data_IF_799246738976
#
_entry.id   IF_799246738976
#
_cell.length_a   1.000
_cell.length_b   1.000
_cell.length_c   1.000
_cell.angle_alpha   90.00
_cell.angle_beta   90.00
_cell.angle_gamma   90.00
#
_symmetry.space_group_name_H-M   'P 1'
#
loop_
_entity.id
_entity.type
_entity.pdbx_description
1 polymer ?
#
# COMPACT_ATOMS: atom_id res chain seq x y z
N UNK A 1 19.58 -18.45 9.92
CA UNK A 1 19.49 -19.40 8.66
C UNK A 1 18.83 -20.95 9.54
N UNK A 2 20.08 -21.62 10.18
CA UNK A 2 19.50 -22.88 10.91
C UNK A 2 19.12 -23.21 11.48
N UNK A 3 18.46 -21.81 12.29
CA UNK A 3 17.11 -22.24 13.09
C UNK A 3 15.66 -22.33 12.46
N UNK A 4 16.10 -21.30 11.34
CA UNK A 4 14.20 -21.40 10.37
C UNK A 4 14.25 -23.34 9.34
N UNK A 5 15.62 -23.44 9.38
CA UNK A 5 15.44 -24.35 8.19
C UNK A 5 14.92 -25.84 9.39
N UNK A 6 15.29 -25.88 10.55
CA UNK A 6 15.50 -26.64 11.41
C UNK A 6 13.91 -26.77 11.92
N UNK A 7 13.29 -25.74 12.35
CA UNK A 7 11.90 -25.47 12.51
C UNK A 7 10.89 -25.61 11.37
N UNK A 8 11.26 -25.87 10.21
CA UNK A 8 10.28 -25.43 9.16
C UNK A 8 9.98 -27.02 8.66
N UNK A 9 11.29 -27.83 8.96
CA UNK A 9 11.65 -28.97 8.82
C UNK A 9 10.81 -30.07 9.73
N UNK A 10 10.35 -29.19 11.27
CA UNK A 10 9.57 -30.05 12.36
C UNK A 10 8.00 -29.85 11.58
N UNK A 11 7.84 -28.61 11.56
CA UNK A 11 6.41 -28.95 10.26
C UNK A 11 6.06 -29.23 9.03
N UNK A 12 6.78 -30.16 8.72
CA UNK A 12 6.73 -30.80 6.95
C UNK A 12 7.44 -30.24 6.16
N UNK A 13 8.11 -28.89 6.40
CA UNK A 13 8.35 -27.97 5.19
C UNK A 13 10.20 -28.72 4.73
N UNK A 14 10.57 -28.44 3.71
CA UNK A 14 11.63 -29.03 3.13
C UNK A 14 12.45 -27.81 2.17
N UNK A 15 12.95 -27.28 3.08
CA UNK A 15 13.86 -26.13 2.26
C UNK A 15 15.37 -26.61 1.55
N UNK A 16 15.21 -25.99 0.29
CA UNK A 16 16.94 -26.48 -0.63
C UNK A 16 17.49 -25.34 -0.49
N UNK A 17 17.00 -23.76 -0.85
CA UNK A 17 18.16 -22.59 -0.23
C UNK A 17 16.87 -21.56 0.25
N UNK A 18 17.70 -20.32 0.78
CA UNK A 18 16.99 -19.37 1.73
C UNK A 18 17.76 -18.29 1.33
N UNK A 19 17.39 -17.17 0.87
CA UNK A 19 18.27 -16.10 0.64
C UNK A 19 17.62 -14.60 1.76
N UNK A 20 17.93 -13.65 2.39
CA UNK A 20 18.07 -13.25 3.42
C UNK A 20 18.71 -11.36 2.95
N UNK A 21 17.66 -10.79 2.68
CA UNK A 21 18.24 -9.47 2.52
C UNK A 21 16.98 -8.51 2.98
N UNK A 22 17.55 -6.80 3.07
CA UNK A 22 17.22 -6.03 3.69
C UNK A 22 16.20 -4.68 2.69
N UNK A 23 15.66 -4.19 1.93
CA UNK A 23 15.21 -3.47 1.25
C UNK A 23 15.91 -1.87 1.58
N UNK A 24 16.15 -0.83 0.71
CA UNK A 24 16.28 0.09 0.63
C UNK A 24 15.93 1.35 1.86
N UNK A 25 14.57 0.36 1.79
CA UNK A 25 13.34 1.16 2.99
C UNK A 25 14.43 0.83 4.34
N UNK A 26 14.91 0.05 4.85
CA UNK A 26 14.86 -1.25 5.88
C UNK A 26 14.69 -1.98 6.37
N UNK A 27 13.41 -2.79 5.64
CA UNK A 27 12.67 -3.81 5.69
C UNK A 27 13.07 -5.22 5.40
N UNK A 28 12.73 -6.14 5.78
CA UNK A 28 13.62 -7.50 5.78
C UNK A 28 12.68 -7.99 4.85
N UNK A 29 13.14 -8.94 3.39
CA UNK A 29 12.50 -9.92 2.73
C UNK A 29 13.60 -11.22 3.11
N UNK A 30 12.37 -12.50 2.46
CA UNK A 30 13.00 -13.78 2.98
C UNK A 30 12.88 -14.93 2.21
N UNK A 31 13.52 -14.54 1.27
CA UNK A 31 13.17 -15.78 -0.52
C UNK A 31 13.36 -17.24 0.17
N UNK A 32 12.30 -17.99 -0.05
CA UNK A 32 12.71 -19.52 0.60
C UNK A 32 12.27 -20.45 -0.96
N UNK A 33 13.27 -21.19 -1.32
CA UNK A 33 12.86 -22.51 -2.40
C UNK A 33 12.87 -23.57 -1.08
N UNK A 34 11.39 -23.85 -1.37
CA UNK A 34 10.97 -25.24 -0.61
C UNK A 34 9.79 -25.83 -0.91
N UNK A 35 9.44 -27.25 -0.38
CA UNK A 35 8.19 -27.91 -0.76
C UNK A 35 7.68 -28.58 0.57
N UNK A 36 6.50 -28.82 0.39
CA UNK A 36 5.67 -29.57 1.50
C UNK A 36 6.02 -30.84 1.36
N UNK A 37 5.99 -31.70 2.35
CA UNK A 37 6.64 -33.09 2.66
C UNK A 37 5.18 -33.53 1.88
N UNK A 38 4.89 -34.94 1.45
CA UNK A 38 4.07 -35.98 0.19
C UNK A 38 3.18 -36.04 1.25
N UNK A 39 1.85 -35.59 0.97
CA UNK A 39 0.48 -35.37 1.33
C UNK A 39 0.02 -34.12 2.42
N UNK A 40 1.51 -33.36 2.36
CA UNK A 40 0.75 -32.07 2.98
C UNK A 40 0.70 -31.05 2.42
N UNK A 41 0.02 -30.02 2.91
CA UNK A 41 0.00 -29.06 2.31
C UNK A 41 -0.27 -27.96 3.35
N UNK A 42 0.66 -26.12 3.37
CA UNK A 42 0.55 -25.81 4.03
C UNK A 42 0.06 -24.16 3.43
N UNK A 43 -0.34 -23.35 4.25
CA UNK A 43 -1.01 -22.25 3.76
C UNK A 43 0.61 -21.08 3.71
N UNK A 44 0.45 -20.60 2.63
CA UNK A 44 1.75 -19.14 2.66
C UNK A 44 1.40 -18.14 3.71
N UNK A 45 0.43 -18.33 4.05
CA UNK A 45 0.07 -17.24 5.49
C UNK A 45 0.56 -17.99 6.88
N UNK A 46 0.60 -19.41 6.47
CA UNK A 46 1.31 -19.98 7.90
C UNK A 46 2.41 -20.11 7.89
N UNK A 47 3.48 -20.07 6.97
CA UNK A 47 4.84 -20.03 6.36
C UNK A 47 5.27 -19.02 6.85
N UNK A 48 4.33 -17.52 6.22
CA UNK A 48 4.88 -16.40 6.46
C UNK A 48 5.42 -16.34 7.94
N UNK A 49 4.01 -16.56 8.72
CA UNK A 49 3.75 -16.69 10.10
C UNK A 49 5.23 -17.17 11.02
N UNK A 50 5.09 -18.40 10.77
CA UNK A 50 6.09 -19.11 11.41
C UNK A 50 7.80 -18.61 11.23
N UNK A 51 8.25 -18.60 9.96
CA UNK A 51 9.20 -17.49 9.60
C UNK A 51 9.35 -16.10 10.27
N UNK A 52 7.90 -15.36 10.42
CA UNK A 52 8.20 -14.41 11.31
C UNK A 52 8.22 -14.26 12.43
N UNK A 53 7.82 -15.44 13.62
CA UNK A 53 8.38 -16.00 14.50
C UNK A 53 10.15 -16.21 15.26
N UNK A 54 10.43 -16.43 13.76
CA UNK A 54 11.91 -17.45 13.77
C UNK A 54 12.79 -15.58 13.88
N UNK A 55 11.94 -14.76 12.68
CA UNK A 55 12.87 -13.39 12.44
C UNK A 55 12.88 -12.46 13.69
N UNK A 56 11.46 -12.86 14.76
CA UNK A 56 11.42 -11.71 15.27
C UNK A 56 10.68 -10.27 14.79
N UNK A 57 10.01 -10.62 13.81
CA UNK A 57 9.49 -9.80 12.67
C UNK A 57 7.25 -9.99 12.49
N UNK A 58 7.38 -9.49 12.34
CA UNK A 58 6.00 -9.57 11.25
C UNK A 58 6.18 -9.67 9.82
N UNK A 59 6.06 -10.92 9.44
CA UNK A 59 6.02 -11.33 8.12
C UNK A 59 4.70 -11.80 7.59
N UNK A 60 5.00 -11.76 6.36
CA UNK A 60 3.39 -11.81 5.39
C UNK A 60 3.93 -12.23 3.97
N UNK A 61 3.23 -12.83 3.27
CA UNK A 61 3.05 -13.43 1.78
C UNK A 61 3.65 -12.44 1.06
N UNK A 62 4.83 -12.56 -0.01
CA UNK A 62 5.25 -11.24 -1.12
C UNK A 62 3.86 -10.94 -1.57
N UNK A 63 4.00 -10.06 -2.42
CA UNK A 63 3.08 -9.89 -3.24
C UNK A 63 2.68 -10.87 -4.57
N UNK A 64 1.62 -11.26 -5.16
CA UNK A 64 1.34 -12.34 -6.03
C UNK A 64 1.81 -13.81 -5.52
N UNK A 65 2.13 -13.86 -4.54
CA UNK A 65 2.46 -15.06 -3.66
C UNK A 65 1.40 -16.12 -3.92
N UNK A 66 1.98 -17.53 -4.65
CA UNK A 66 0.34 -18.46 -3.87
C UNK A 66 0.56 -18.63 -2.86
N UNK A 67 -1.19 -19.16 -2.81
CA UNK A 67 -1.74 -18.56 -1.21
C UNK A 67 -1.43 -20.46 -1.13
N UNK A 68 -0.63 -21.41 -1.15
CA UNK A 68 -0.63 -22.70 -0.85
C UNK A 68 0.83 -22.98 -1.21
N UNK A 69 1.26 -24.13 -0.33
CA UNK A 69 2.46 -24.68 -0.83
C UNK A 69 2.35 -25.90 -0.87
N UNK A 70 2.62 -26.82 -1.73
CA UNK A 70 2.09 -28.04 -2.33
C UNK A 70 3.95 -29.40 -1.97
N UNK A 71 4.10 -30.34 -2.72
CA UNK A 71 4.91 -31.49 -2.60
C UNK A 71 6.20 -31.00 -3.70
N UNK A 72 5.86 -30.45 -4.32
CA UNK A 72 6.79 -29.59 -5.85
C UNK A 72 7.54 -28.40 -4.91
N UNK A 73 8.79 -28.24 -5.25
CA UNK A 73 9.60 -27.08 -4.93
C UNK A 73 9.25 -26.04 -5.72
N UNK A 74 9.47 -25.10 -5.00
CA UNK A 74 8.88 -23.20 -5.56
C UNK A 74 9.39 -22.73 -4.79
N UNK A 75 9.66 -21.30 -5.20
CA UNK A 75 10.28 -20.00 -4.36
C UNK A 75 9.36 -19.31 -4.20
N UNK A 76 9.13 -18.87 -2.78
CA UNK A 76 8.08 -17.93 -2.40
C UNK A 76 8.84 -16.64 -1.59
N UNK A 77 8.41 -15.90 -1.72
CA UNK A 77 9.62 -14.22 -0.41
C UNK A 77 8.31 -13.86 0.55
N UNK A 78 8.43 -14.50 1.61
CA UNK A 78 8.05 -13.70 2.92
C UNK A 78 8.92 -11.99 2.78
N UNK A 79 7.65 -11.29 3.25
CA UNK A 79 7.98 -10.15 3.32
C UNK A 79 7.64 -9.13 4.31
N UNK A 80 8.44 -8.25 5.44
CA UNK A 80 8.04 -7.68 6.70
C UNK A 80 6.86 -6.84 6.37
N UNK A 81 5.72 -7.20 7.33
CA UNK A 81 4.75 -6.40 7.05
C UNK A 81 4.17 -5.42 7.83
N UNK A 82 3.08 -4.68 7.45
CA UNK A 82 2.91 -3.32 8.14
C UNK A 82 2.44 -3.36 9.83
N UNK A 83 3.00 -3.21 10.10
CA UNK A 83 2.43 -3.14 12.24
C UNK A 83 1.02 -1.99 12.24
N UNK A 84 0.98 -2.01 11.56
CA UNK A 84 -0.30 -0.77 11.89
C UNK A 84 -1.99 -0.75 10.68
N UNK A 85 -2.60 -0.55 10.94
CA UNK A 85 -3.68 -0.78 9.69
C UNK A 85 -4.99 0.20 10.58
N UNK A 86 -5.37 0.88 9.20
CA UNK A 86 -6.38 1.90 9.47
C UNK A 86 -7.59 1.63 9.33
N UNK A 87 -8.68 2.10 10.38
CA UNK A 87 -9.95 2.27 9.72
C UNK A 87 -10.50 3.31 9.67
N UNK A 88 -11.17 3.70 8.20
CA UNK A 88 -11.79 5.04 7.85
C UNK A 88 -13.35 4.87 7.82
N UNK A 89 -14.04 5.96 7.87
CA UNK A 89 -15.25 6.23 7.23
C UNK A 89 -15.41 7.56 6.75
N UNK A 90 -16.45 7.44 5.22
CA UNK A 90 -16.22 8.47 4.60
C UNK A 90 -17.83 9.06 4.82
N UNK A 91 -18.05 10.30 5.00
CA UNK A 91 -19.51 10.55 4.74
C UNK A 91 -19.59 11.79 4.11
N UNK A 92 -20.51 11.96 2.95
CA UNK A 92 -20.86 13.27 2.16
C UNK A 92 -21.68 13.54 1.96
N UNK A 93 -22.05 15.13 2.08
CA UNK A 93 -23.36 15.83 2.02
C UNK A 93 -23.30 16.87 0.96
N UNK A 94 -24.41 17.31 0.00
CA UNK A 94 -24.27 17.76 -1.18
C UNK A 94 -24.73 19.31 0.06
N UNK A 95 -24.54 20.40 -0.44
CA UNK A 95 -24.73 21.80 0.16
C UNK A 95 -26.42 22.30 -0.17
N UNK A 96 -26.98 22.94 0.93
CA UNK A 96 -28.61 23.74 0.36
C UNK A 96 -28.92 22.48 -0.49
N UNK A 97 -29.81 22.71 -1.72
CA UNK A 97 -30.58 21.73 -2.57
C UNK A 97 -29.67 20.92 -3.82
N UNK A 98 -28.18 21.04 -3.61
CA UNK A 98 -27.26 20.60 -4.74
C UNK A 98 -27.24 19.15 -4.16
N UNK A 99 -27.90 17.83 -4.80
CA UNK A 99 -27.62 16.71 -4.46
C UNK A 99 -26.12 16.11 -4.76
N UNK A 100 -25.11 16.99 -5.26
CA UNK A 100 -23.78 16.51 -5.67
C UNK A 100 -23.11 17.67 -5.10
N UNK A 101 -21.92 17.06 -4.27
CA UNK A 101 -21.13 17.69 -3.13
C UNK A 101 -19.79 18.29 -4.05
N UNK A 102 -19.31 19.38 -4.54
CA UNK A 102 -18.41 19.68 -4.93
C UNK A 102 -17.17 19.02 -4.44
N UNK A 103 -16.86 18.07 -3.27
CA UNK A 103 -15.57 17.60 -2.49
C UNK A 103 -15.29 16.06 -3.67
N UNK A 104 -14.30 15.42 -3.14
CA UNK A 104 -14.08 14.08 -3.73
C UNK A 104 -12.82 13.76 -2.60
N UNK A 105 -12.83 12.63 -2.25
CA UNK A 105 -12.14 12.25 -1.47
C UNK A 105 -10.72 10.92 -1.95
N UNK A 106 -9.79 10.63 -1.60
CA UNK A 106 -9.19 9.83 -1.99
C UNK A 106 -8.59 8.95 -0.52
N UNK A 107 -8.86 7.14 -0.68
CA UNK A 107 -8.20 6.60 -0.19
C UNK A 107 -7.49 5.17 -0.88
N UNK A 108 -6.29 5.38 -0.67
CA UNK A 108 -5.43 4.07 -1.18
C UNK A 108 -4.27 3.67 -0.37
N UNK A 109 -4.42 2.35 -1.30
CA UNK A 109 -3.08 1.68 -0.24
C UNK A 109 -1.64 1.75 -1.51
N UNK A 110 -1.24 2.93 -0.77
CA UNK A 110 0.26 2.93 -1.39
C UNK A 110 1.88 2.02 -1.58
N UNK A 111 2.46 1.88 -2.30
CA UNK A 111 3.15 1.35 -2.25
C UNK A 111 4.32 1.49 -0.89
N UNK A 112 5.11 0.70 -0.35
CA UNK A 112 5.66 0.65 0.88
C UNK A 112 4.94 0.37 1.91
N UNK A 113 3.86 -0.08 1.75
CA UNK A 113 3.26 -0.17 3.18
C UNK A 113 2.64 0.90 3.71
N UNK A 114 2.45 2.15 2.95
CA UNK A 114 1.87 3.57 3.35
C UNK A 114 -0.15 3.60 2.60
N UNK A 115 -0.32 4.28 3.58
CA UNK A 115 -1.96 4.74 3.41
C UNK A 115 -1.90 5.93 2.80
N UNK A 116 -2.18 6.26 1.51
CA UNK A 116 -2.84 7.76 1.42
C UNK A 116 -4.54 7.83 1.52
N UNK A 117 -4.57 9.05 2.63
CA UNK A 117 -5.71 10.15 2.62
C UNK A 117 -5.55 11.15 1.70
N UNK A 118 -6.87 11.20 1.06
CA UNK A 118 -6.99 12.94 0.31
C UNK A 118 -8.22 13.12 0.67
N UNK A 119 -8.52 14.68 0.74
CA UNK A 119 -9.96 15.72 0.62
C UNK A 119 -9.26 16.42 -0.33
N UNK A 120 -10.33 16.91 -1.61
CA UNK A 120 -10.32 17.64 -2.10
C UNK A 120 -11.25 18.26 -2.69
N UNK A 121 -11.68 20.28 -2.40
CA UNK A 121 -12.60 20.70 -2.62
C UNK A 121 -12.47 21.51 -4.29
N UNK A 122 -13.38 21.15 -4.91
CA UNK A 122 -13.66 22.18 -5.93
C UNK A 122 -14.35 23.30 -5.96
N UNK A 123 -13.85 24.19 -7.08
CA UNK A 123 -13.98 25.62 -6.87
C UNK A 123 -15.83 25.63 -7.10
N UNK A 124 -17.04 26.39 -6.53
CA UNK A 124 -17.84 26.35 -6.49
C UNK A 124 -18.80 25.19 -6.12
N UNK A 125 -19.89 24.89 -7.02
CA UNK A 125 -20.51 23.60 -6.56
C UNK A 125 -21.11 22.77 -7.57
N UNK A 126 -21.71 22.12 -7.23
CA UNK A 126 -22.48 20.92 -8.01
C UNK A 126 -21.58 20.27 -8.95
N UNK A 127 -21.69 19.89 -10.19
CA UNK A 127 -21.05 18.73 -10.94
C UNK A 127 -19.64 19.38 -11.74
N UNK A 128 -19.64 20.36 -12.17
CA UNK A 128 -18.14 21.07 -12.25
C UNK A 128 -17.67 20.97 -10.98
N UNK A 129 -17.83 21.60 -10.00
CA UNK A 129 -16.35 21.77 -8.95
C UNK A 129 -16.46 20.00 -8.72
N UNK A 130 -17.45 19.03 -8.55
CA UNK A 130 -17.08 17.89 -8.94
C UNK A 130 -16.45 17.17 -9.69
N UNK A 131 -16.26 17.33 -10.88
CA UNK A 131 -15.41 16.85 -11.84
C UNK A 131 -14.22 17.81 -11.62
N UNK A 132 -13.73 18.95 -11.35
CA UNK A 132 -12.72 19.04 -11.02
C UNK A 132 -11.83 18.07 -10.26
N UNK A 133 -12.80 18.39 -8.61
CA UNK A 133 -12.10 17.93 -7.71
C UNK A 133 -11.64 16.40 -7.77
N UNK A 134 -12.47 15.43 -8.85
CA UNK A 134 -12.16 14.39 -8.58
C UNK A 134 -10.82 13.82 -9.73
N UNK A 135 -10.88 14.95 -10.61
CA UNK A 135 -9.38 14.80 -11.71
C UNK A 135 -8.08 14.72 -10.60
N UNK A 136 -8.82 16.06 -9.26
CA UNK A 136 -7.33 16.60 -9.25
C UNK A 136 -7.09 14.96 -8.08
N UNK A 137 -7.58 14.51 -7.56
CA UNK A 137 -8.09 13.51 -6.80
C UNK A 137 -7.43 12.13 -7.32
N UNK A 138 -7.56 11.76 -8.46
CA UNK A 138 -7.65 10.96 -9.66
C UNK A 138 -5.68 10.82 -10.20
N UNK A 139 -5.40 12.12 -10.31
CA UNK A 139 -3.67 12.63 -10.84
C UNK A 139 -2.87 12.20 -9.72
N UNK A 140 -3.50 12.83 -8.40
CA UNK A 140 -2.79 12.48 -7.18
C UNK A 140 -2.44 11.30 -6.61
N UNK A 141 -3.43 10.14 -6.91
CA UNK A 141 -3.74 8.56 -6.45
C UNK A 141 -2.50 8.17 -7.58
N UNK A 142 -2.28 8.63 -8.77
CA UNK A 142 -1.97 8.09 -10.15
C UNK A 142 -0.36 8.34 -9.92
N UNK A 143 0.36 9.64 -9.23
CA UNK A 143 1.63 9.96 -8.78
C UNK A 143 1.88 9.22 -7.77
N UNK A 144 0.94 9.10 -6.58
CA UNK A 144 1.32 8.65 -5.24
C UNK A 144 1.52 6.71 -5.80
N UNK A 145 0.78 6.16 -6.30
CA UNK A 145 1.07 4.91 -7.15
C UNK A 145 2.02 4.36 -7.65
N UNK A 146 2.78 5.43 -8.33
CA UNK A 146 4.06 5.78 -9.03
C UNK A 146 5.16 6.04 -8.49
N UNK A 147 4.89 6.17 -7.08
CA UNK A 147 6.01 6.25 -5.95
C UNK A 147 6.50 8.29 -6.19
N UNK A 148 5.68 8.29 -6.61
CA UNK A 148 6.70 10.35 -5.84
C UNK A 148 6.04 9.90 -5.03
N UNK A 149 7.24 11.26 -4.41
CA UNK A 149 6.96 11.94 -2.54
C UNK A 149 5.56 12.41 -3.32
N UNK A 150 4.98 13.01 -2.31
CA UNK A 150 3.38 13.72 -1.88
C UNK A 150 3.82 15.22 -2.32
N UNK A 151 4.76 15.71 -1.71
CA UNK A 151 5.10 16.78 -1.84
C UNK A 151 5.78 17.02 -3.69
N UNK A 152 6.46 16.80 -3.93
CA UNK A 152 6.53 16.51 -5.51
C UNK A 152 5.40 16.01 -6.34
N UNK A 153 4.30 15.28 -5.74
CA UNK A 153 3.27 15.17 -7.08
C UNK A 153 2.36 16.50 -6.69
N UNK A 154 1.98 16.84 -5.59
CA UNK A 154 1.59 18.40 -5.22
C UNK A 154 1.89 19.03 -6.61
N UNK A 155 3.33 19.69 -6.61
CA UNK A 155 4.25 20.47 -7.68
C UNK A 155 3.74 19.87 -8.97
N UNK A 156 3.94 18.48 -9.34
CA UNK A 156 3.49 17.99 -10.52
C UNK A 156 2.28 18.45 -11.10
N UNK A 157 1.28 18.42 -10.11
CA UNK A 157 -0.24 18.65 -10.43
C UNK A 157 -0.60 20.28 -10.16
N UNK A 158 0.28 20.75 -9.47
CA UNK A 158 0.20 22.77 -9.38
C UNK A 158 0.32 22.78 -10.68
N UNK A 159 1.43 22.33 -11.59
CA UNK A 159 2.21 22.59 -13.24
C UNK A 159 1.37 22.45 -13.72
N UNK A 160 0.38 21.39 -13.80
CA UNK A 160 -0.25 20.55 -14.77
C UNK A 160 -1.69 21.19 -14.82
N UNK A 161 -2.17 21.71 -13.77
CA UNK A 161 -4.09 22.62 -13.61
C UNK A 161 -3.38 23.83 -14.23
N UNK A 162 -2.24 24.43 -14.43
CA UNK A 162 -2.24 25.65 -14.68
C UNK A 162 -1.82 26.01 -15.81
N UNK A 163 -0.85 24.56 -16.78
CA UNK A 163 -0.30 24.60 -17.80
C UNK A 163 -1.25 24.45 -18.99
N UNK A 164 -1.44 24.71 -20.23
CA UNK A 164 -2.40 24.27 -21.38
C UNK A 164 -3.60 24.56 -21.24
N UNK A 165 -4.66 25.25 -20.05
CA UNK A 165 -5.87 25.44 -20.00
C UNK A 165 -5.66 26.56 -20.39
N UNK A 166 -7.39 26.69 -21.68
CA UNK A 166 -7.72 28.13 -21.55
C UNK A 166 -8.98 28.61 -20.04
N UNK A 167 -8.95 28.06 -19.02
CA UNK A 167 -9.87 28.49 -18.12
C UNK A 167 -8.76 27.94 -16.69
N UNK A 168 -7.93 28.30 -15.68
CA UNK A 168 -7.29 27.91 -14.37
C UNK A 168 -8.66 27.16 -13.98
N UNK A 169 -7.85 26.11 -13.44
CA UNK A 169 -8.69 25.71 -12.65
C UNK A 169 -8.19 25.01 -11.54
N UNK A 170 -9.20 25.98 -10.02
CA UNK A 170 -8.73 26.12 -8.61
C UNK A 170 -9.39 24.74 -7.72
N UNK A 171 -8.76 23.82 -6.90
CA UNK A 171 -8.94 22.76 -6.54
C UNK A 171 -7.94 22.68 -5.10
N UNK A 172 -8.74 23.01 -3.81
CA UNK A 172 -7.74 22.89 -2.37
C UNK A 172 -7.73 21.07 -2.68
N UNK A 173 -6.23 20.86 -2.05
CA UNK A 173 -6.08 19.35 -1.33
C UNK A 173 -5.40 19.12 -0.19
N UNK A 174 -5.93 18.75 0.57
CA UNK A 174 -5.24 17.86 2.03
C UNK A 174 -5.24 16.73 1.97
N UNK A 175 -3.70 16.23 2.21
CA UNK A 175 -3.29 14.92 1.69
C UNK A 175 -2.79 14.57 3.20
N UNK A 176 -2.99 13.09 3.36
CA UNK A 176 -2.08 12.80 4.36
C UNK A 176 -1.54 11.28 4.09
N UNK A 177 -0.13 11.24 4.24
CA UNK A 177 0.44 10.26 4.07
C UNK A 177 1.01 9.38 5.33
N UNK A 178 -0.27 7.89 5.25
CA UNK A 178 0.86 6.77 6.54
C UNK A 178 1.55 5.98 6.42
N UNK A 179 2.69 5.69 7.12
CA UNK A 179 3.18 4.62 7.09
C UNK A 179 2.83 3.85 8.50
N UNK A 180 2.30 2.74 7.71
CA UNK A 180 2.00 1.80 8.33
C UNK A 180 3.12 0.51 9.10
N UNK A 181 4.44 1.00 9.16
CA UNK A 181 5.16 0.41 10.04
C UNK A 181 5.29 0.65 11.21
N UNK A 182 5.39 2.10 11.27
CA UNK A 182 6.01 2.98 12.45
C UNK A 182 4.86 4.06 12.86
N UNK A 183 3.44 4.30 11.62
CA UNK A 183 2.55 4.82 12.61
C UNK A 183 2.54 6.40 11.83
N UNK A 184 4.00 6.80 11.26
CA UNK A 184 4.40 8.26 11.17
C UNK A 184 3.45 8.82 10.04
N UNK A 185 2.98 9.94 10.33
CA UNK A 185 2.19 11.04 9.16
C UNK A 185 2.29 12.18 8.58
N UNK A 186 2.90 12.04 7.36
CA UNK A 186 2.73 13.80 6.60
C UNK A 186 1.56 13.83 5.94
N UNK A 187 1.61 15.21 6.21
CA UNK A 187 0.34 16.09 5.94
C UNK A 187 0.65 16.86 4.96
N UNK A 188 0.30 17.51 3.68
CA UNK A 188 0.59 18.30 2.63
C UNK A 188 -0.69 19.00 2.20
N UNK A 189 -0.61 20.40 2.63
CA UNK A 189 -2.06 20.99 2.22
C UNK A 189 -1.41 22.26 1.19
N UNK A 190 -2.64 22.23 -0.14
CA UNK A 190 -2.50 22.83 -1.28
C UNK A 190 -3.55 23.37 -1.89
#
# INVERSE_FOLDING_TARGET
KKKIRNQLKKSGIKILSSVFYMTAQGKYEIHLTLKASKGHIVAMKELASEVGKMAGRIMVPGRGERPIIGDEYCTVACVEGARFHTIQGVAKIGKGSEKISGDTFLTSDLPGGRKGVALSDGMGSGERAFRESTMVVEMLEELLNAGFPVKTAVQIMNTALVTGREEVMFSTIDVAIIDLYDASCEIVKA
#
